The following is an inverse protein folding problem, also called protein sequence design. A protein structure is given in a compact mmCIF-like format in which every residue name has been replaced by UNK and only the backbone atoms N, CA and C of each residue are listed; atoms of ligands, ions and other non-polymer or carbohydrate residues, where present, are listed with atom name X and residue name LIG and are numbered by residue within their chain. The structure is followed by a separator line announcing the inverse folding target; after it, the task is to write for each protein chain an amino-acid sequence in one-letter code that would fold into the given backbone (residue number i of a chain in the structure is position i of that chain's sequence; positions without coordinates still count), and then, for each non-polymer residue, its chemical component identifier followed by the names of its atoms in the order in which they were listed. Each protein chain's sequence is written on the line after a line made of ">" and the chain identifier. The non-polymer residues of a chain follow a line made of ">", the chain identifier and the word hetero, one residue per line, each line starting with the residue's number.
data_IF_971520302650
#
_entry.id   IF_971520302650
#
_cell.length_a   1.000
_cell.length_b   1.000
_cell.length_c   1.000
_cell.angle_alpha   90.00
_cell.angle_beta   90.00
_cell.angle_gamma   90.00
#
_symmetry.space_group_name_H-M   'P 1'
#
loop_
_entity.id
_entity.type
_entity.pdbx_description
1 polymer ?
#
# COMPACT_ATOMS: atom_id res chain seq x y z
N UNK A 1 -17.38 19.22 -56.84
CA UNK A 1 -18.04 18.64 -56.01
C UNK A 1 -17.29 18.29 -54.59
N UNK A 2 -17.01 19.58 -53.18
CA UNK A 2 -16.28 19.17 -52.22
C UNK A 2 -16.98 19.34 -51.12
N UNK A 3 -16.90 18.03 -50.51
CA UNK A 3 -17.74 17.98 -48.92
C UNK A 3 -16.86 18.37 -48.23
N UNK A 4 -17.26 18.41 -46.97
CA UNK A 4 -17.01 19.87 -45.99
C UNK A 4 -16.74 18.17 -44.87
N UNK A 5 -15.39 18.68 -44.01
CA UNK A 5 -15.35 19.15 -42.55
C UNK A 5 -16.18 17.85 -41.77
N UNK A 6 -15.53 16.61 -41.90
CA UNK A 6 -15.68 15.85 -40.75
C UNK A 6 -14.26 15.44 -39.78
N UNK A 7 -13.57 16.76 -39.65
CA UNK A 7 -11.89 16.74 -39.02
C UNK A 7 -12.32 17.43 -37.31
N UNK A 8 -13.42 17.92 -36.84
CA UNK A 8 -13.73 18.53 -35.37
C UNK A 8 -14.04 17.51 -34.43
N UNK A 9 -15.05 16.61 -34.82
CA UNK A 9 -15.48 15.93 -34.19
C UNK A 9 -14.91 14.77 -33.07
N UNK A 10 -13.88 14.34 -34.15
CA UNK A 10 -12.87 13.49 -33.95
C UNK A 10 -11.80 13.67 -32.87
N UNK A 11 -11.86 15.14 -32.44
CA UNK A 11 -10.94 15.85 -31.57
C UNK A 11 -11.28 15.53 -30.16
N UNK A 12 -12.42 16.61 -30.78
CA UNK A 12 -13.62 16.47 -29.20
C UNK A 12 -13.95 15.24 -28.58
N UNK A 13 -14.09 14.13 -29.18
CA UNK A 13 -14.65 12.75 -29.19
C UNK A 13 -13.07 12.29 -27.96
N UNK A 14 -12.13 12.83 -28.58
CA UNK A 14 -10.74 11.98 -28.04
C UNK A 14 -10.33 12.55 -26.87
N UNK A 15 -10.54 13.93 -26.69
CA UNK A 15 -9.89 14.89 -25.57
C UNK A 15 -10.71 14.24 -24.83
N UNK A 16 -12.05 13.66 -24.66
CA UNK A 16 -13.03 13.54 -23.91
C UNK A 16 -12.89 12.20 -23.01
N UNK A 17 -12.21 11.15 -23.71
CA UNK A 17 -11.83 10.14 -23.74
C UNK A 17 -10.32 10.35 -23.21
N UNK A 18 -9.74 10.57 -23.55
CA UNK A 18 -8.23 11.10 -22.97
C UNK A 18 -8.89 11.44 -21.12
N UNK A 19 -9.64 12.67 -21.05
CA UNK A 19 -9.87 12.88 -19.46
C UNK A 19 -10.30 11.64 -18.71
N UNK A 20 -11.69 11.50 -19.12
CA UNK A 20 -11.95 10.44 -18.56
C UNK A 20 -10.97 9.36 -17.95
N UNK A 21 -9.97 8.69 -18.98
CA UNK A 21 -8.93 7.61 -18.94
C UNK A 21 -8.02 8.44 -17.80
N UNK A 22 -8.09 9.78 -17.78
CA UNK A 22 -6.92 10.38 -16.70
C UNK A 22 -7.28 10.50 -15.51
N UNK A 23 -8.73 10.83 -15.62
CA UNK A 23 -9.76 10.73 -14.03
C UNK A 23 -9.43 9.40 -13.36
N UNK A 24 -9.88 8.27 -14.21
CA UNK A 24 -9.82 6.61 -13.88
C UNK A 24 -8.43 6.61 -13.04
N UNK A 25 -7.39 6.73 -14.19
CA UNK A 25 -6.18 6.32 -13.56
C UNK A 25 -5.80 7.07 -11.98
N UNK A 26 -6.30 8.30 -12.11
CA UNK A 26 -5.83 8.77 -11.00
C UNK A 26 -6.37 8.23 -9.76
N UNK A 27 -7.26 8.09 -10.40
CA UNK A 27 -9.03 7.42 -8.93
C UNK A 27 -7.69 5.92 -8.43
N UNK A 28 -7.60 5.42 -9.30
CA UNK A 28 -7.33 4.04 -9.20
C UNK A 28 -6.17 4.11 -8.46
N UNK A 29 -4.97 5.13 -8.98
CA UNK A 29 -3.68 5.70 -7.98
C UNK A 29 -4.00 6.36 -6.41
N UNK A 30 -5.30 6.61 -6.53
CA UNK A 30 -5.49 6.74 -4.86
C UNK A 30 -6.10 5.68 -3.94
N UNK A 31 -6.95 5.18 -4.47
CA UNK A 31 -7.38 4.17 -3.80
C UNK A 31 -5.95 3.09 -3.73
N UNK A 32 -5.41 2.80 -4.91
CA UNK A 32 -4.11 2.05 -4.59
C UNK A 32 -3.01 2.55 -3.18
N UNK A 33 -2.42 3.83 -3.43
CA UNK A 33 -1.95 4.39 -2.14
C UNK A 33 -2.76 4.15 -1.04
N UNK A 34 -4.00 4.43 -1.02
CA UNK A 34 -4.76 4.98 0.11
C UNK A 34 -5.31 3.42 1.20
N UNK A 35 -4.92 2.18 -0.05
CA UNK A 35 -5.06 0.82 0.51
C UNK A 35 -3.58 0.41 0.66
N UNK A 36 -2.39 1.30 0.27
CA UNK A 36 -1.10 0.61 0.61
C UNK A 36 -0.73 1.16 1.87
N UNK A 37 -1.44 2.69 2.21
CA UNK A 37 -0.92 2.99 3.41
C UNK A 37 -1.02 2.80 4.84
N UNK A 38 -2.13 1.38 5.01
CA UNK A 38 -1.62 0.88 6.25
C UNK A 38 -0.94 0.07 6.48
N UNK A 39 -0.70 -0.41 5.42
CA UNK A 39 0.40 -1.50 5.27
C UNK A 39 1.77 -0.67 5.56
N UNK A 40 2.33 0.16 4.57
CA UNK A 40 3.44 1.02 5.21
C UNK A 40 3.39 1.63 6.30
N UNK A 41 2.30 1.70 7.03
CA UNK A 41 2.19 2.16 8.38
C UNK A 41 2.74 1.29 9.59
N UNK A 42 2.06 -0.23 9.31
CA UNK A 42 2.45 -1.04 10.14
C UNK A 42 4.02 -1.37 9.83
N UNK A 43 4.25 -1.61 8.97
CA UNK A 43 5.87 -1.75 8.72
C UNK A 43 6.71 -0.41 9.31
N UNK A 44 6.65 0.78 8.82
CA UNK A 44 6.87 1.56 9.94
C UNK A 44 7.15 2.01 11.67
N UNK A 45 5.86 1.48 12.02
CA UNK A 45 5.79 1.25 13.49
C UNK A 45 6.52 -0.26 13.94
N UNK A 46 6.04 -1.33 13.35
CA UNK A 46 7.30 -2.15 13.74
C UNK A 46 8.70 -1.91 13.68
N UNK A 47 8.92 -1.19 13.44
CA UNK A 47 10.42 -0.97 12.97
C UNK A 47 10.58 0.74 14.27
N UNK A 48 9.68 1.10 14.92
CA UNK A 48 10.09 2.33 16.14
C UNK A 48 10.72 1.58 17.61
N UNK A 49 10.78 2.49 18.12
CA UNK A 49 11.70 1.99 19.46
C UNK A 49 10.52 2.00 20.25
N UNK A 50 10.46 1.29 21.53
CA UNK A 50 8.80 1.51 22.73
C UNK A 50 8.74 2.86 23.13
N UNK A 51 10.01 3.89 23.17
CA UNK A 51 10.07 5.21 22.98
C UNK A 51 9.55 5.90 22.11
N UNK A 52 9.40 5.41 20.71
CA UNK A 52 9.38 6.88 19.79
C UNK A 52 7.58 5.99 19.67
N UNK A 53 7.17 5.00 19.94
CA UNK A 53 5.82 3.99 19.74
C UNK A 53 4.70 5.05 20.90
N UNK A 54 5.15 5.51 22.07
CA UNK A 54 4.72 5.97 22.68
C UNK A 54 4.38 7.53 22.82
N UNK A 55 5.39 8.52 22.04
CA UNK A 55 5.50 9.68 21.82
C UNK A 55 3.80 10.63 21.38
N UNK A 56 3.77 11.37 22.05
CA UNK A 56 2.62 12.19 21.37
C UNK A 56 3.56 13.70 20.91
N UNK A 57 3.12 13.99 19.43
CA UNK A 57 2.81 13.32 18.47
C UNK A 57 3.26 12.25 17.93
N UNK A 58 2.28 11.19 17.38
CA UNK A 58 2.94 10.09 16.72
C UNK A 58 4.37 10.02 15.70
N UNK A 59 5.46 9.29 15.93
CA UNK A 59 6.40 9.48 14.78
C UNK A 59 6.26 8.73 13.60
N UNK A 60 6.04 9.37 12.33
CA UNK A 60 5.77 9.21 11.17
C UNK A 60 6.69 8.11 10.55
N UNK A 61 7.81 8.99 10.76
CA UNK A 61 8.63 7.92 9.94
C UNK A 61 10.02 7.81 11.32
N UNK A 62 10.11 6.42 11.52
CA UNK A 62 11.20 6.16 12.87
C UNK A 62 12.60 6.74 12.76
N UNK A 63 12.93 7.29 13.67
CA UNK A 63 14.55 7.80 13.48
C UNK A 63 15.64 7.21 13.98
N UNK A 64 15.45 5.93 14.72
CA UNK A 64 15.91 4.68 14.43
C UNK A 64 15.34 3.64 15.15
N UNK A 65 15.81 3.17 13.47
CA UNK A 65 14.90 1.67 13.23
C UNK A 65 15.42 0.43 14.22
N UNK A 66 14.39 -0.09 15.18
CA UNK A 66 15.36 -0.64 16.00
C UNK A 66 14.15 -2.42 15.24
N UNK A 67 14.71 -3.84 15.89
CA UNK A 67 14.51 -4.70 15.68
C UNK A 67 13.83 -5.26 17.35
N UNK A 68 14.30 -4.75 18.16
CA UNK A 68 13.84 -4.99 19.74
C UNK A 68 12.83 -5.53 19.59
N UNK A 69 11.62 -5.26 18.95
CA UNK A 69 10.03 -5.67 19.26
C UNK A 69 10.15 -6.85 18.73
N UNK A 70 10.93 -7.44 17.88
CA UNK A 70 11.05 -9.15 17.04
C UNK A 70 11.80 -9.66 18.24
N UNK A 71 12.91 -9.20 18.76
CA UNK A 71 13.62 -9.98 20.08
C UNK A 71 12.46 -10.33 20.90
N UNK A 72 12.00 -9.01 21.42
CA UNK A 72 10.65 -9.10 22.70
C UNK A 72 10.09 -10.74 22.52
N UNK A 73 9.21 -10.49 21.36
CA UNK A 73 8.44 -11.27 21.19
C UNK A 73 8.95 -12.76 20.71
N UNK A 74 10.04 -13.14 19.85
CA UNK A 74 10.59 -14.27 20.04
C UNK A 74 11.44 -14.85 21.51
N UNK A 75 11.13 -14.26 22.07
CA UNK A 75 11.30 -14.48 23.73
C UNK A 75 9.92 -15.03 24.29
N UNK A 76 9.38 -14.34 23.71
CA UNK A 76 7.18 -14.78 24.71
C UNK A 76 6.56 -15.98 23.72
N UNK A 77 7.44 -15.83 22.81
CA UNK A 77 6.58 -16.91 21.72
C UNK A 77 7.70 -17.39 20.67
N UNK A 78 7.56 -18.85 20.35
CA UNK A 78 7.80 -19.46 19.63
C UNK A 78 7.10 -19.55 18.24
N UNK A 79 7.96 -18.09 17.69
CA UNK A 79 7.60 -17.54 16.02
C UNK A 79 7.84 -17.96 15.11
N UNK A 80 8.96 -19.29 15.31
CA UNK A 80 9.18 -20.22 14.12
C UNK A 80 8.16 -21.42 14.47
N UNK A 81 8.22 -22.04 15.09
CA UNK A 81 7.00 -23.10 15.11
C UNK A 81 5.70 -22.55 14.92
N UNK A 82 5.21 -21.44 15.34
CA UNK A 82 3.89 -21.31 15.14
C UNK A 82 3.96 -20.64 13.58
N UNK A 83 4.88 -20.19 12.89
CA UNK A 83 5.13 -20.00 11.60
C UNK A 83 5.21 -21.23 10.53
N UNK A 84 6.11 -21.98 11.31
CA UNK A 84 5.98 -23.60 10.94
C UNK A 84 4.52 -24.39 10.68
N UNK A 85 3.94 -24.45 11.83
CA UNK A 85 2.62 -25.42 11.38
C UNK A 85 1.80 -24.26 10.83
N UNK A 86 1.28 -23.14 10.88
CA UNK A 86 0.59 -22.21 9.86
C UNK A 86 1.01 -22.72 8.27
N UNK A 87 2.45 -22.73 7.78
CA UNK A 87 2.80 -23.37 6.73
C UNK A 87 2.53 -24.75 6.24
N UNK A 88 2.82 -25.48 7.41
CA UNK A 88 1.61 -26.93 6.98
C UNK A 88 0.31 -27.05 6.49
N UNK A 89 -0.40 -26.33 7.78
CA UNK A 89 -1.79 -26.72 7.95
C UNK A 89 -2.04 -25.71 6.47
N UNK A 90 -1.51 -24.45 5.84
CA UNK A 90 -1.90 -24.38 4.77
C UNK A 90 -2.06 -24.44 3.39
N UNK A 91 -0.79 -25.10 3.69
CA UNK A 91 -0.64 -26.52 1.99
C UNK A 91 -0.95 -27.53 2.16
N UNK A 92 -1.68 -28.20 3.15
CA UNK A 92 -2.59 -29.21 3.26
C UNK A 92 -3.84 -29.58 2.80
N UNK A 93 -3.89 -27.90 3.64
CA UNK A 93 -5.92 -27.40 3.46
C UNK A 93 -6.03 -26.74 1.91
N UNK A 94 -4.87 -26.52 1.62
CA UNK A 94 -4.98 -25.25 0.21
C UNK A 94 -5.20 -26.69 -0.82
#
# INVERSE_FOLDING_TARGET
>A
MSAPGRSGSSRLARKRLAGHRALLATLMLLVAVASAFPLLWMVLSSLKTPAETMQVPPVWIPRTPSLEAYENVSGVINVGRSMWNSLVIASITT
#
